data_IF_043849766032
#
_entry.id   IF_043849766032
#
_cell.length_a   1.000
_cell.length_b   1.000
_cell.length_c   1.000
_cell.angle_alpha   90.00
_cell.angle_beta   90.00
_cell.angle_gamma   90.00
#
_symmetry.space_group_name_H-M   'P 1'
#
loop_
_entity.id
_entity.type
_entity.pdbx_description
1 polymer ?
#
# COMPACT_ATOMS: atom_id res chain seq x y z
N UNK A 1 -14.75 -4.22 -13.09
CA UNK A 1 -14.25 -4.63 -15.07
C UNK A 1 -12.81 -3.66 -14.25
N UNK A 2 -11.47 -3.86 -14.56
CA UNK A 2 -10.74 -3.50 -14.72
C UNK A 2 -9.56 -3.16 -16.03
N UNK A 3 -9.04 -2.03 -16.15
CA UNK A 3 -7.91 -1.63 -17.46
C UNK A 3 -6.99 -1.34 -16.77
N UNK A 4 -6.12 -2.33 -17.66
CA UNK A 4 -4.67 -3.12 -17.51
C UNK A 4 -4.39 -2.29 -18.66
N UNK A 5 -2.95 -1.62 -18.87
CA UNK A 5 -2.66 -0.87 -20.45
C UNK A 5 -1.64 -0.07 -20.14
N UNK A 6 -1.02 0.10 -21.09
CA UNK A 6 0.89 0.49 -21.59
C UNK A 6 0.50 1.55 -22.98
N UNK A 7 0.47 2.91 -22.72
CA UNK A 7 0.05 3.78 -23.70
C UNK A 7 -1.05 3.35 -24.45
N UNK A 8 -1.00 3.51 -25.72
CA UNK A 8 -2.01 2.70 -26.34
C UNK A 8 -3.31 1.67 -26.17
N UNK A 9 -2.24 0.85 -25.42
CA UNK A 9 -2.61 -0.48 -25.39
C UNK A 9 -3.52 -0.70 -24.41
N UNK A 10 -4.57 -0.74 -24.26
CA UNK A 10 -5.57 -0.89 -22.69
C UNK A 10 -6.31 -2.04 -23.02
N UNK A 11 -5.99 -2.96 -22.28
CA UNK A 11 -6.77 -4.12 -21.46
C UNK A 11 -8.15 -3.92 -21.10
N UNK A 12 -8.89 -4.43 -21.14
CA UNK A 12 -10.24 -4.80 -20.55
C UNK A 12 -10.63 -5.67 -19.82
N UNK A 13 -10.27 -6.06 -18.15
CA UNK A 13 -10.46 -7.21 -17.72
C UNK A 13 -12.00 -7.16 -16.49
N UNK A 14 -12.38 -8.47 -17.03
CA UNK A 14 -14.15 -8.70 -16.29
C UNK A 14 -14.28 -9.70 -15.55
N UNK A 15 -14.49 -9.36 -14.42
CA UNK A 15 -14.60 -10.90 -13.92
C UNK A 15 -13.30 -11.00 -13.25
N UNK A 16 -12.54 -11.17 -12.96
CA UNK A 16 -11.01 -11.20 -12.95
C UNK A 16 -10.86 -10.77 -11.39
N UNK A 17 -10.55 -12.16 -10.61
CA UNK A 17 -10.05 -12.10 -9.12
C UNK A 17 -8.38 -11.87 -9.17
N UNK A 18 -7.80 -11.79 -10.07
CA UNK A 18 -6.18 -11.93 -9.94
C UNK A 18 -5.69 -11.20 -11.24
N UNK A 19 -4.30 -10.34 -11.01
CA UNK A 19 -3.49 -10.06 -12.05
C UNK A 19 -2.29 -10.37 -11.59
N UNK A 20 -1.57 -11.65 -12.90
CA UNK A 20 -0.24 -11.58 -12.50
C UNK A 20 0.60 -10.79 -13.20
N UNK A 21 1.54 -10.17 -12.70
CA UNK A 21 2.76 -9.59 -13.40
C UNK A 21 3.95 -10.40 -12.98
N UNK A 22 4.88 -10.47 -13.95
CA UNK A 22 6.30 -10.85 -13.61
C UNK A 22 6.81 -10.71 -12.73
N UNK A 23 6.70 -9.34 -11.71
CA UNK A 23 7.34 -9.66 -10.50
C UNK A 23 6.46 -9.26 -9.47
N UNK A 24 5.31 -10.17 -9.93
CA UNK A 24 4.30 -10.40 -8.35
C UNK A 24 2.87 -10.75 -8.84
N UNK A 25 1.53 -10.79 -8.04
CA UNK A 25 0.60 -10.80 -8.20
C UNK A 25 -0.19 -9.90 -7.63
N UNK A 26 -1.43 -9.38 -8.12
CA UNK A 26 -2.32 -8.88 -7.39
C UNK A 26 -3.52 -9.52 -7.26
N UNK A 27 -4.19 -9.09 -6.20
CA UNK A 27 -5.35 -9.99 -6.07
C UNK A 27 -6.49 -8.95 -5.90
N UNK A 28 -7.68 -9.34 -6.66
CA UNK A 28 -8.39 -8.40 -6.54
C UNK A 28 -9.91 -8.48 -6.45
N UNK A 29 -9.88 -9.45 -5.79
CA UNK A 29 -11.10 -10.11 -5.10
C UNK A 29 -11.30 -9.69 -3.99
N UNK A 30 -10.46 -8.72 -3.30
CA UNK A 30 -10.96 -8.38 -2.01
C UNK A 30 -11.46 -6.84 -2.25
N UNK A 31 -11.49 -6.72 -3.31
CA UNK A 31 -11.90 -4.65 -3.96
C UNK A 31 -12.61 -4.81 -4.60
N UNK A 32 -13.67 -4.03 -3.82
CA UNK A 32 -15.20 -3.60 -4.39
C UNK A 32 -14.34 -2.51 -5.25
N UNK A 33 -14.14 -2.22 -6.17
CA UNK A 33 -13.76 -1.04 -7.11
C UNK A 33 -15.64 -0.73 -7.12
N UNK A 34 -15.31 0.59 -6.97
CA UNK A 34 -16.38 1.96 -6.68
C UNK A 34 -17.54 1.67 -8.46
N UNK A 35 -18.26 1.27 -8.24
CA UNK A 35 -19.24 1.51 -9.36
C UNK A 35 -18.89 2.31 -10.51
N UNK A 36 -18.52 3.48 -9.62
CA UNK A 36 -18.75 4.85 -10.30
C UNK A 36 -16.99 5.06 -11.33
N UNK A 37 -16.99 4.77 -12.82
CA UNK A 37 -15.77 5.04 -13.09
C UNK A 37 -16.07 6.22 -14.32
N UNK A 38 -15.82 7.49 -12.99
CA UNK A 38 -14.62 8.44 -13.01
C UNK A 38 -13.14 7.93 -13.97
N UNK A 39 -13.19 7.49 -15.03
CA UNK A 39 -12.07 6.50 -15.21
C UNK A 39 -11.32 7.35 -15.78
N UNK A 40 -11.25 8.94 -15.35
CA UNK A 40 -10.38 10.09 -15.42
C UNK A 40 -9.60 9.75 -14.29
N UNK A 41 -9.60 9.14 -12.90
CA UNK A 41 -9.63 9.28 -11.65
C UNK A 41 -9.18 7.60 -11.30
N UNK A 42 -8.98 6.73 -11.30
CA UNK A 42 -9.05 5.73 -10.71
C UNK A 42 -7.75 4.53 -11.69
N UNK A 43 -7.31 5.68 -12.21
CA UNK A 43 -6.24 4.77 -13.04
C UNK A 43 -4.97 4.36 -12.19
N UNK A 44 -4.67 3.37 -11.82
CA UNK A 44 -3.41 2.90 -11.97
C UNK A 44 -2.62 3.73 -12.07
N UNK A 45 -1.91 4.31 -12.13
CA UNK A 45 -0.44 5.55 -13.24
C UNK A 45 0.21 4.08 -13.41
N UNK A 46 0.43 3.71 -14.52
CA UNK A 46 1.22 3.02 -14.98
C UNK A 46 3.29 2.85 -14.15
N UNK A 47 3.68 2.19 -13.93
CA UNK A 47 4.98 1.84 -13.66
C UNK A 47 5.94 2.73 -13.77
N UNK A 48 5.43 3.43 -15.07
CA UNK A 48 6.60 3.92 -16.17
C UNK A 48 6.31 6.09 -15.57
N UNK A 49 4.61 6.28 -15.40
CA UNK A 49 4.67 7.52 -14.92
C UNK A 49 5.29 8.40 -13.46
N UNK A 50 5.97 7.66 -12.86
CA UNK A 50 6.39 7.74 -11.71
C UNK A 50 7.93 8.12 -11.43
N UNK A 51 8.28 8.90 -12.48
CA UNK A 51 10.03 9.00 -13.03
C UNK A 51 9.87 10.28 -12.41
N UNK A 52 8.54 10.51 -11.92
CA UNK A 52 8.70 12.11 -11.23
C UNK A 52 8.85 12.25 -9.78
N UNK A 53 10.03 12.68 -9.42
CA UNK A 53 10.38 12.39 -7.77
C UNK A 53 9.78 13.89 -7.25
N UNK A 54 8.58 13.41 -6.39
CA UNK A 54 7.94 14.29 -5.53
C UNK A 54 6.48 13.74 -4.96
N UNK A 55 5.59 14.49 -4.94
CA UNK A 55 3.81 13.88 -4.30
C UNK A 55 3.16 13.54 -5.30
N UNK A 56 2.73 12.36 -5.26
CA UNK A 56 1.42 11.90 -6.13
C UNK A 56 0.38 12.25 -5.69
N UNK A 57 -1.01 12.98 -6.03
CA UNK A 57 -1.70 12.93 -5.59
C UNK A 57 -2.94 12.25 -6.60
N UNK A 58 -3.28 11.32 -5.54
CA UNK A 58 -4.81 10.28 -6.67
C UNK A 58 -6.30 10.62 -6.28
N UNK A 59 -7.09 9.99 -6.39
CA UNK A 59 -8.68 10.98 -6.84
C UNK A 59 -9.21 10.69 -5.04
N UNK A 60 -10.32 11.67 -5.10
CA UNK A 60 -10.85 11.36 -3.83
C UNK A 60 -11.91 10.14 -3.61
N UNK A 61 -12.00 9.04 -4.65
CA UNK A 61 -12.63 8.31 -4.38
C UNK A 61 -11.35 6.80 -3.78
N UNK A 62 -12.56 5.73 -3.96
CA UNK A 62 -11.31 4.32 -3.60
C UNK A 62 -10.23 4.30 -4.48
N UNK A 63 -8.67 3.99 -4.00
CA UNK A 63 -7.73 3.67 -4.71
C UNK A 63 -7.04 2.84 -4.24
N UNK A 64 -6.65 2.10 -5.07
CA UNK A 64 -5.45 1.16 -5.03
C UNK A 64 -3.95 1.70 -5.40
N UNK A 65 -3.20 2.10 -4.97
CA UNK A 65 -1.94 2.42 -4.56
C UNK A 65 -0.51 1.60 -4.48
N UNK A 66 0.36 1.16 -5.53
CA UNK A 66 1.58 0.66 -5.47
C UNK A 66 2.31 1.41 -5.34
N UNK A 67 2.94 1.05 -4.40
CA UNK A 67 4.27 1.72 -3.91
C UNK A 67 5.37 0.90 -4.43
N UNK A 68 5.34 1.69 -5.59
CA UNK A 68 6.67 1.63 -6.93
C UNK A 68 8.32 1.95 -6.43
N UNK A 69 7.99 2.82 -5.33
CA UNK A 69 9.69 3.59 -5.02
C UNK A 69 10.22 4.93 -5.73
N UNK A 70 9.54 5.19 -6.68
CA UNK A 70 10.12 6.30 -7.51
C UNK A 70 9.19 7.82 -6.89
N UNK A 71 8.08 7.71 -6.51
CA UNK A 71 7.08 8.98 -5.70
C UNK A 71 7.84 8.89 -4.32
N UNK A 72 8.01 9.84 -4.00
CA UNK A 72 8.67 10.17 -2.38
C UNK A 72 7.19 10.08 -1.61
N UNK A 73 6.07 10.68 -2.11
CA UNK A 73 4.88 10.71 -1.03
C UNK A 73 3.55 10.60 -1.89
N UNK A 74 3.25 9.67 -1.19
CA UNK A 74 1.53 8.75 -1.83
C UNK A 74 0.56 9.43 -1.14
N UNK A 75 -0.19 10.25 -1.98
CA UNK A 75 -1.53 10.84 -1.04
C UNK A 75 -2.74 10.17 -2.10
N UNK A 76 -3.63 9.53 -1.14
CA UNK A 76 -4.72 9.00 -1.48
C UNK A 76 -6.06 10.13 -1.86
N UNK A 77 -5.51 10.55 -0.29
CA UNK A 77 -6.44 12.12 -0.67
C UNK A 77 -8.17 11.36 0.38
N UNK A 78 -9.52 11.79 -0.46
CA UNK A 78 -10.84 10.88 0.88
C UNK A 78 -10.43 9.54 -0.13
N UNK A 79 -11.73 8.62 0.43
CA UNK A 79 -12.10 7.72 0.05
C UNK A 79 -11.41 6.60 0.93
N UNK A 80 -10.99 5.23 1.11
CA UNK A 80 -10.92 4.21 1.31
C UNK A 80 -9.18 3.57 0.38
N UNK A 81 -8.55 4.52 1.07
CA UNK A 81 -7.66 3.70 -0.16
C UNK A 81 -6.69 2.41 0.54
N UNK A 82 -5.92 1.39 -0.23
CA UNK A 82 -4.93 0.44 -0.14
C UNK A 82 -3.80 1.04 -0.77
N UNK A 83 -2.53 0.92 0.42
CA UNK A 83 -1.69 0.56 -0.63
C UNK A 83 -0.45 -0.11 -0.46
N UNK A 84 -0.52 -0.87 -1.65
CA UNK A 84 -0.08 -2.26 -1.38
C UNK A 84 1.76 -1.79 -2.04
N UNK A 85 1.89 -2.98 -1.30
CA UNK A 85 3.66 -3.03 -0.45
C UNK A 85 4.08 -4.13 -1.27
N UNK A 86 5.08 -4.60 -2.22
CA UNK A 86 5.74 -5.72 -2.30
C UNK A 86 7.16 -5.03 -3.01
N UNK A 87 7.35 -6.82 -3.55
CA UNK A 87 8.62 -6.63 -3.93
C UNK A 87 8.98 -5.90 -5.03
N UNK A 88 8.09 -5.08 -5.84
CA UNK A 88 8.29 -4.33 -6.62
C UNK A 88 9.17 -2.77 -5.94
N UNK A 89 8.71 -2.60 -5.13
CA UNK A 89 9.89 -1.60 -4.46
C UNK A 89 10.98 -1.23 -4.97
N UNK A 90 11.87 -0.54 -5.73
CA UNK A 90 13.66 -0.77 -5.30
C UNK A 90 14.41 -0.56 -4.31
N UNK A 91 15.44 -1.30 -4.28
CA UNK A 91 16.53 -1.30 -3.69
C UNK A 91 16.59 -0.20 -3.44
N UNK A 92 17.10 0.41 -1.77
CA UNK A 92 17.53 2.06 -1.50
C UNK A 92 16.04 2.72 -1.42
N UNK A 93 14.77 2.37 -1.55
CA UNK A 93 13.53 3.33 -2.26
C UNK A 93 13.40 3.67 -0.77
N UNK A 94 12.68 5.01 -0.67
CA UNK A 94 12.09 5.62 0.59
C UNK A 94 10.68 6.08 0.34
N UNK A 95 9.25 6.03 0.70
CA UNK A 95 8.42 6.73 0.53
C UNK A 95 8.06 7.17 1.63
N UNK A 96 7.02 7.61 1.59
CA UNK A 96 6.29 8.50 2.51
C UNK A 96 4.66 8.49 2.28
N UNK A 97 3.38 7.45 2.76
CA UNK A 97 2.07 7.77 2.91
C UNK A 97 2.06 8.79 3.63
N UNK A 98 0.67 9.50 3.36
CA UNK A 98 -0.02 10.76 3.91
C UNK A 98 -1.02 10.72 3.73
N UNK A 99 -1.93 9.81 4.20
CA UNK A 99 -3.60 10.10 4.11
C UNK A 99 -4.14 9.82 5.66
N UNK A 100 -5.37 10.64 5.97
CA UNK A 100 -5.72 10.96 7.02
C UNK A 100 -7.39 11.27 6.60
N UNK A 101 -8.01 10.64 5.48
CA UNK A 101 -9.12 10.43 5.19
C UNK A 101 -9.75 9.20 4.72
N UNK A 102 -10.73 8.92 5.40
CA UNK A 102 -11.25 7.45 5.21
C UNK A 102 -11.04 6.09 5.91
N UNK A 103 -11.13 5.23 5.62
CA UNK A 103 -10.67 3.89 6.26
C UNK A 103 -9.24 3.26 5.40
N UNK A 104 -8.16 3.43 5.60
CA UNK A 104 -7.06 3.24 4.50
C UNK A 104 -6.26 1.83 4.99
N UNK A 105 -5.99 1.41 4.47
CA UNK A 105 -5.40 -0.09 4.35
C UNK A 105 -3.91 -0.25 3.79
N UNK A 106 -2.98 -0.14 4.34
CA UNK A 106 -1.63 -0.71 4.19
C UNK A 106 -1.53 -2.19 3.91
N UNK A 107 -1.68 -3.12 2.93
CA UNK A 107 -1.46 -4.54 2.06
C UNK A 107 -0.32 -4.54 1.99
N UNK A 108 0.87 -5.59 2.60
CA UNK A 108 2.25 -6.12 2.89
C UNK A 108 1.62 -7.53 1.92
N UNK A 109 2.49 -8.10 1.09
CA UNK A 109 2.61 -8.80 0.26
C UNK A 109 3.23 -10.08 1.39
N UNK A 110 3.08 -11.20 0.90
CA UNK A 110 3.73 -12.45 1.64
C UNK A 110 5.07 -12.66 1.84
N UNK A 111 5.71 -12.18 0.98
CA UNK A 111 7.22 -12.19 0.27
C UNK A 111 7.81 -10.77 0.15
N UNK A 112 7.32 -10.01 1.13
CA UNK A 112 7.69 -8.97 1.35
C UNK A 112 7.61 -8.88 2.91
N UNK A 113 9.47 -9.28 3.03
CA UNK A 113 9.59 -9.23 4.56
C UNK A 113 10.11 -7.90 5.82
N UNK A 114 9.37 -6.99 6.68
CA UNK A 114 9.57 -6.16 7.22
C UNK A 114 11.08 -6.69 8.28
N UNK A 115 11.84 -5.94 8.26
CA UNK A 115 13.28 -6.34 9.29
C UNK A 115 13.28 -5.67 10.01
N UNK A 116 13.22 -4.17 10.10
CA UNK A 116 13.41 -3.52 11.24
C UNK A 116 11.82 -2.35 11.11
N UNK A 117 11.55 -2.04 12.07
CA UNK A 117 10.60 -0.90 12.66
C UNK A 117 10.85 0.69 13.52
N UNK A 118 10.17 1.69 13.33
CA UNK A 118 10.33 2.44 13.87
C UNK A 118 9.03 2.74 14.19
N UNK A 119 8.44 3.55 15.70
CA UNK A 119 7.10 3.83 15.86
C UNK A 119 6.85 4.90 16.66
N UNK A 120 6.20 5.76 15.89
CA UNK A 120 5.33 6.72 17.63
C UNK A 120 4.01 6.25 17.26
N UNK A 121 2.98 6.82 18.16
CA UNK A 121 1.64 6.82 18.45
C UNK A 121 0.77 7.04 17.41
N UNK A 122 1.02 7.80 16.32
CA UNK A 122 0.26 8.06 15.11
C UNK A 122 1.35 8.00 13.98
N UNK A 123 2.67 7.47 13.74
CA UNK A 123 3.60 6.83 12.43
C UNK A 123 3.62 5.49 12.52
N UNK A 124 4.17 4.42 11.42
CA UNK A 124 4.91 4.02 11.58
C UNK A 124 5.95 3.54 10.41
N UNK A 125 6.99 3.66 10.45
CA UNK A 125 8.14 3.44 9.73
C UNK A 125 8.86 1.93 9.76
N UNK A 126 8.71 1.09 8.33
CA UNK A 126 9.01 0.31 8.02
C UNK A 126 10.07 0.21 7.12
N UNK A 127 11.16 -0.90 7.80
CA UNK A 127 12.61 -1.36 6.36
C UNK A 127 12.38 -2.29 6.47
N UNK A 128 12.26 -2.84 4.92
CA UNK A 128 12.34 -4.13 4.74
C UNK A 128 13.74 -4.60 3.76
N UNK A 129 14.26 -5.34 3.57
CA UNK A 129 15.02 -6.09 2.40
C UNK A 129 15.59 -4.94 1.57
N UNK A 130 16.98 -4.83 1.15
CA UNK A 130 17.31 -4.49 0.13
C UNK A 130 17.43 -2.75 0.50
N UNK A 131 17.37 -1.84 2.02
CA UNK A 131 17.13 -0.92 2.67
C UNK A 131 15.50 -0.22 1.95
N UNK A 132 14.50 -0.96 1.50
CA UNK A 132 13.37 -0.09 1.33
C UNK A 132 12.59 -0.04 2.20
N UNK A 133 12.22 1.15 2.69
CA UNK A 133 11.90 2.09 3.64
C UNK A 133 10.16 2.52 2.99
N UNK A 134 8.91 2.27 4.15
CA UNK A 134 7.75 3.26 4.10
C UNK A 134 7.69 3.70 5.19
N UNK A 135 7.26 5.09 5.44
CA UNK A 135 6.87 6.01 6.68
C UNK A 135 5.37 6.18 6.28
N UNK A 136 4.78 5.90 7.28
CA UNK A 136 3.03 6.20 7.53
C UNK A 136 2.97 6.83 8.39
N UNK A 137 2.65 8.00 7.75
CA UNK A 137 2.10 9.22 8.71
C UNK A 137 0.22 9.24 9.01
N UNK A 138 -0.18 9.16 9.93
CA UNK A 138 -1.95 9.27 10.83
C UNK A 138 -1.87 7.50 10.92
N UNK A 139 -0.74 6.59 10.76
CA UNK A 139 -0.77 5.19 10.99
C UNK A 139 -2.12 4.79 12.01
N UNK A 140 -2.68 5.38 12.73
CA UNK A 140 -3.21 4.93 14.06
C UNK A 140 -4.84 5.02 12.81
N UNK A 141 -5.02 5.74 12.10
CA UNK A 141 -6.31 5.52 10.57
C UNK A 141 -6.27 4.17 9.94
N UNK A 142 -4.90 3.29 10.00
CA UNK A 142 -4.69 2.60 9.17
C UNK A 142 -5.00 1.19 9.49
N UNK A 143 -5.62 0.35 8.47
CA UNK A 143 -5.36 -1.25 8.90
C UNK A 143 -4.55 -1.81 8.16
N UNK A 144 -3.94 -2.84 8.46
CA UNK A 144 -2.37 -3.15 8.36
C UNK A 144 -2.79 -4.76 7.75
N UNK A 145 -2.80 -4.89 6.64
CA UNK A 145 -3.34 -6.25 5.68
C UNK A 145 -2.04 -6.95 5.57
N UNK A 146 -1.78 -8.27 6.36
CA UNK A 146 -0.81 -8.99 6.65
C UNK A 146 -0.29 -10.77 6.34
N UNK A 147 0.56 -10.53 5.03
CA UNK A 147 0.94 -12.51 4.82
C UNK A 147 -0.32 -12.55 3.81
N UNK A 148 -1.34 -11.94 2.92
CA UNK A 148 -1.74 -12.27 1.72
C UNK A 148 -1.02 -12.79 0.73
N UNK A 149 -1.18 -14.01 0.31
CA UNK A 149 -0.72 -14.57 -0.59
C UNK A 149 -1.49 -15.09 -1.72
N UNK A 150 -0.73 -14.02 -2.61
CA UNK A 150 -1.49 -13.97 -4.24
C UNK A 150 -1.34 -15.25 -5.01
N UNK A 151 -0.40 -15.78 -4.65
CA UNK A 151 -0.11 -16.95 -5.24
C UNK A 151 -0.96 -18.62 -5.36
N UNK A 152 -1.44 -18.18 -4.27
CA UNK A 152 -2.22 -19.27 -3.98
C UNK A 152 -3.56 -19.18 -3.06
N UNK A 153 -3.96 -17.73 -3.51
CA UNK A 153 -5.50 -16.97 -3.00
C UNK A 153 -5.39 -17.21 -1.49
N UNK A 154 -4.12 -16.71 -0.35
CA UNK A 154 -4.42 -17.10 0.52
C UNK A 154 -4.97 -15.88 1.67
N UNK A 155 -6.33 -15.68 1.69
CA UNK A 155 -6.52 -13.99 2.84
C UNK A 155 -4.74 -13.47 3.74
N UNK A 156 -4.93 -12.38 3.63
CA UNK A 156 -4.22 -11.73 4.57
C UNK A 156 -4.77 -11.65 5.67
N UNK A 157 -3.96 -11.32 6.92
CA UNK A 157 -4.77 -10.56 8.25
C UNK A 157 -5.04 -9.58 8.44
N UNK A 158 -6.01 -9.12 9.04
CA UNK A 158 -6.01 -7.27 8.90
C UNK A 158 -6.22 -7.11 10.02
N UNK A 159 -4.98 -6.03 10.66
CA UNK A 159 -4.60 -5.95 11.78
C UNK A 159 -5.14 -3.90 12.30
N UNK A 160 -4.73 -3.70 13.80
CA UNK A 160 -4.92 -2.34 13.76
C UNK A 160 -3.54 -1.78 13.94
N UNK A 161 -3.32 -0.68 14.34
CA UNK A 161 -1.70 -0.15 14.65
C UNK A 161 -0.98 -0.98 15.93
N UNK A 162 -1.77 -0.77 16.96
CA UNK A 162 -1.80 -1.73 17.70
C UNK A 162 -1.34 -3.31 17.79
N UNK A 163 -2.27 -4.13 17.65
CA UNK A 163 -2.07 -5.36 16.98
C UNK A 163 -0.55 -5.45 15.65
N UNK A 164 -0.65 -4.49 14.99
CA UNK A 164 0.40 -4.96 14.04
C UNK A 164 2.16 -4.18 14.70
N UNK A 165 2.24 -3.34 15.79
CA UNK A 165 3.26 -2.94 16.63
C UNK A 165 3.72 -4.02 17.26
N UNK A 166 2.32 -5.14 18.11
CA UNK A 166 2.61 -5.84 19.06
C UNK A 166 3.07 -7.19 18.22
N UNK A 167 2.89 -7.02 16.86
CA UNK A 167 3.66 -8.29 16.41
C UNK A 167 5.39 -8.20 16.71
N UNK A 168 5.70 -6.70 16.46
CA UNK A 168 7.28 -6.53 16.43
C UNK A 168 6.96 -6.20 18.13
N UNK A 169 6.64 -6.58 19.18
CA UNK A 169 7.36 -6.57 20.50
C UNK A 169 7.40 -5.23 21.02
N UNK A 170 6.32 -4.15 20.45
CA UNK A 170 6.14 -3.50 20.79
C UNK A 170 4.77 -3.13 21.36
N UNK A 171 4.49 -2.61 22.57
CA UNK A 171 3.18 -2.51 23.39
C UNK A 171 3.10 -1.27 23.99
N UNK A 172 1.53 -1.54 23.62
CA UNK A 172 0.63 -0.07 23.95
C UNK A 172 1.37 1.43 22.93
N UNK A 173 1.60 1.06 21.29
CA UNK A 173 2.29 2.11 20.76
C UNK A 173 1.20 3.36 20.82
N UNK A 174 -0.05 3.49 21.12
CA UNK A 174 -1.17 3.92 20.69
C UNK A 174 -0.53 5.56 22.12
N UNK A 175 -0.26 5.13 23.18
CA UNK A 175 0.60 6.02 24.53
C UNK A 175 1.81 5.61 24.37
N UNK A 176 2.73 5.82 22.92
CA UNK A 176 4.65 5.98 23.23
C UNK A 176 4.35 7.31 23.38
N UNK A 177 4.88 8.62 24.15
CA UNK A 177 5.54 9.22 24.48
C UNK A 177 6.90 9.88 23.24
N UNK A 178 7.62 9.07 22.49
CA UNK A 178 8.28 9.61 21.84
C UNK A 178 8.55 8.19 20.63
N UNK A 179 9.31 7.88 20.06
CA UNK A 179 10.05 7.07 19.01
C UNK A 179 10.43 5.43 20.06
N UNK A 180 9.93 4.60 19.03
CA UNK A 180 10.20 3.27 19.57
C UNK A 180 10.74 2.25 18.30
N UNK A 181 11.54 1.07 18.56
CA UNK A 181 12.53 0.14 17.44
C UNK A 181 11.69 -0.78 17.76
N UNK A 182 11.41 -1.75 16.63
CA UNK A 182 10.74 -2.90 17.28
C UNK A 182 11.84 -4.37 15.69
#
# INVERSE_FOLDING_TARGET
IITVGKGDYIDTLKDVEKVSFKDGDVLISKYSLSESPDTSKNILKPFNETSKAGTLNFSSGDNIIIADGQAKTLRGLDGNDTYFVSNLLPKNSTIEVIDTSGTNTVQIAANTKVIKTLWTKDAARLTFEDDKVITINGADKFTFNMGGNVTDGTEGTDLTLAEFALSFRIDDVLNLSGSNTG
#
